data_IF_004309907839
#
_entry.id   IF_004309907839
#
_cell.length_a   1.000
_cell.length_b   1.000
_cell.length_c   1.000
_cell.angle_alpha   90.00
_cell.angle_beta   90.00
_cell.angle_gamma   90.00
#
_symmetry.space_group_name_H-M   'P 1'
#
loop_
_entity.id
_entity.type
_entity.pdbx_description
1 polymer ?
#
# COMPACT_ATOMS: atom_id res chain seq x y z
N UNK A 1 -1.48 -18.90 -17.93
CA UNK A 1 -0.73 -17.69 -18.18
C UNK A 1 -1.67 -16.51 -17.83
N UNK A 2 -2.62 -16.34 -17.66
CA UNK A 2 -3.31 -15.31 -16.88
C UNK A 2 -3.32 -15.51 -15.29
N UNK A 3 -2.84 -16.57 -15.00
CA UNK A 3 -2.18 -16.78 -13.61
C UNK A 3 -1.18 -15.74 -12.90
N UNK A 4 -0.33 -15.42 -14.14
CA UNK A 4 1.02 -14.93 -13.57
C UNK A 4 0.92 -13.62 -13.11
N UNK A 5 -0.48 -13.02 -13.84
CA UNK A 5 -0.64 -11.36 -13.43
C UNK A 5 -1.84 -11.70 -12.41
N UNK A 6 -2.22 -12.77 -11.59
CA UNK A 6 -2.81 -12.77 -10.37
C UNK A 6 -2.19 -12.73 -9.52
N UNK A 7 -0.99 -13.59 -9.21
CA UNK A 7 -0.33 -13.60 -8.48
C UNK A 7 0.73 -12.26 -7.67
N UNK A 8 0.90 -12.58 -6.77
CA UNK A 8 1.38 -11.41 -5.55
C UNK A 8 3.28 -11.51 -6.09
N UNK A 9 3.67 -10.56 -6.04
CA UNK A 9 5.08 -10.19 -6.66
C UNK A 9 6.10 -10.74 -5.47
N UNK A 10 5.57 -11.69 -4.04
CA UNK A 10 6.61 -12.06 -3.09
C UNK A 10 6.28 -13.49 -3.62
N UNK A 11 4.99 -14.61 -4.04
CA UNK A 11 4.68 -15.44 -4.02
C UNK A 11 5.69 -16.10 -5.59
N UNK A 12 5.41 -14.70 -6.78
CA UNK A 12 5.98 -15.34 -7.93
C UNK A 12 7.41 -15.55 -7.72
N UNK A 13 7.93 -14.49 -7.04
CA UNK A 13 9.53 -15.03 -6.10
C UNK A 13 9.84 -16.49 -5.54
N UNK A 14 8.78 -16.61 -4.94
CA UNK A 14 9.18 -17.48 -3.74
C UNK A 14 8.75 -19.12 -5.39
N UNK A 15 8.38 -19.10 -6.45
CA UNK A 15 7.59 -20.03 -7.18
C UNK A 15 8.54 -19.80 -7.97
N UNK A 16 9.56 -18.72 -8.58
CA UNK A 16 10.59 -19.05 -9.44
C UNK A 16 12.11 -19.26 -8.52
N UNK A 17 11.99 -19.34 -7.22
CA UNK A 17 13.26 -19.81 -6.99
C UNK A 17 12.77 -21.65 -6.62
N UNK A 18 11.83 -22.22 -6.60
CA UNK A 18 11.72 -23.34 -6.62
C UNK A 18 11.46 -23.79 -8.17
N UNK A 19 10.98 -23.34 -9.22
CA UNK A 19 11.40 -23.80 -10.27
C UNK A 19 12.75 -23.89 -11.08
N UNK A 20 13.57 -22.78 -10.39
CA UNK A 20 14.84 -22.64 -10.75
C UNK A 20 16.01 -24.05 -10.31
N UNK A 21 15.02 -24.40 -8.97
CA UNK A 21 15.70 -25.68 -8.06
C UNK A 21 15.18 -26.66 -8.93
N UNK A 22 14.52 -26.74 -9.19
CA UNK A 22 13.64 -27.74 -10.23
C UNK A 22 13.98 -28.04 -11.48
N UNK A 23 14.36 -27.36 -11.84
CA UNK A 23 14.36 -27.41 -13.64
C UNK A 23 15.61 -27.76 -14.08
N UNK A 24 15.40 -29.37 -14.35
CA UNK A 24 16.71 -30.26 -14.46
C UNK A 24 16.66 -30.44 -16.03
N UNK A 25 15.33 -30.34 -16.81
CA UNK A 25 15.15 -30.91 -18.14
C UNK A 25 15.13 -29.31 -19.21
N UNK A 26 14.57 -29.36 -20.78
CA UNK A 26 14.95 -27.96 -20.98
C UNK A 26 13.79 -27.39 -21.40
N UNK A 27 12.54 -27.85 -21.13
CA UNK A 27 11.46 -27.87 -20.84
C UNK A 27 10.58 -27.17 -19.54
N UNK A 28 11.36 -27.85 -18.52
CA UNK A 28 11.55 -26.84 -17.28
C UNK A 28 12.48 -25.81 -17.16
N UNK A 29 13.42 -25.83 -17.74
CA UNK A 29 14.38 -24.88 -17.74
C UNK A 29 13.36 -23.23 -18.92
N UNK A 30 12.49 -23.80 -19.88
CA UNK A 30 12.44 -23.04 -20.76
C UNK A 30 10.62 -22.07 -19.88
N UNK A 31 10.51 -23.20 -19.05
CA UNK A 31 9.31 -22.71 -17.68
C UNK A 31 9.70 -21.62 -16.84
N UNK A 32 11.01 -22.07 -16.23
CA UNK A 32 12.00 -21.47 -15.33
C UNK A 32 12.07 -19.52 -15.70
N UNK A 33 12.60 -19.63 -17.34
CA UNK A 33 13.05 -18.27 -18.50
C UNK A 33 11.64 -17.30 -18.05
N UNK A 34 10.78 -18.50 -18.85
CA UNK A 34 9.28 -17.68 -19.10
C UNK A 34 8.75 -17.09 -17.42
N UNK A 35 9.32 -17.64 -16.66
CA UNK A 35 8.16 -17.17 -14.88
C UNK A 35 9.51 -16.14 -14.64
N UNK A 36 10.62 -16.20 -15.15
CA UNK A 36 11.50 -14.34 -14.92
C UNK A 36 11.05 -13.55 -15.58
N UNK A 37 11.14 -13.79 -17.08
CA UNK A 37 10.43 -12.61 -18.09
C UNK A 37 9.30 -12.38 -17.01
N UNK A 38 7.86 -13.01 -17.15
CA UNK A 38 6.56 -12.87 -16.47
C UNK A 38 7.04 -11.82 -15.30
N UNK A 39 8.09 -11.74 -13.87
CA UNK A 39 7.90 -11.37 -13.20
C UNK A 39 8.81 -9.96 -13.12
N UNK A 40 9.62 -9.73 -14.54
CA UNK A 40 10.33 -8.58 -14.42
C UNK A 40 9.03 -8.14 -14.88
N UNK A 41 8.48 -8.37 -16.39
CA UNK A 41 7.51 -7.68 -16.58
C UNK A 41 6.18 -6.99 -15.51
N UNK A 42 5.95 -7.67 -14.34
CA UNK A 42 4.98 -7.54 -13.29
C UNK A 42 6.17 -6.55 -12.63
N UNK A 43 6.48 -6.43 -12.18
CA UNK A 43 7.82 -5.49 -11.68
C UNK A 43 7.64 -4.03 -12.46
N UNK A 44 7.90 -4.27 -13.63
CA UNK A 44 7.30 -2.88 -14.30
C UNK A 44 6.00 -2.45 -14.34
N UNK A 45 5.37 -3.22 -14.23
CA UNK A 45 4.33 -2.87 -14.69
C UNK A 45 3.53 -1.61 -13.28
N UNK A 46 3.73 -3.02 -12.43
CA UNK A 46 3.77 -2.09 -11.06
C UNK A 46 4.33 -0.53 -10.53
N UNK A 47 5.62 -0.61 -11.05
CA UNK A 47 6.48 0.03 -10.90
C UNK A 47 6.04 1.40 -11.55
N UNK A 48 5.27 1.23 -13.28
CA UNK A 48 4.09 2.12 -13.66
C UNK A 48 3.04 2.84 -13.26
N UNK A 49 2.50 1.56 -12.54
CA UNK A 49 1.12 2.09 -11.99
C UNK A 49 1.54 2.66 -10.96
N UNK A 50 2.44 1.92 -9.95
CA UNK A 50 2.56 3.52 -8.75
C UNK A 50 2.74 4.67 -9.03
N UNK A 51 3.82 5.02 -10.58
CA UNK A 51 4.06 6.53 -10.60
C UNK A 51 2.79 7.03 -11.36
N UNK A 52 2.36 6.04 -12.07
CA UNK A 52 0.51 6.71 -12.43
C UNK A 52 -0.59 7.21 -11.74
N UNK A 53 -0.22 6.28 -10.07
CA UNK A 53 -1.26 6.82 -9.16
C UNK A 53 -0.72 8.13 -8.29
N UNK A 54 0.41 8.34 -8.36
CA UNK A 54 0.95 9.65 -7.74
C UNK A 54 1.00 10.56 -8.33
N UNK A 55 0.64 10.48 -9.61
CA UNK A 55 0.74 11.76 -11.11
C UNK A 55 -0.57 12.27 -10.79
N UNK A 56 -1.38 11.04 -10.80
CA UNK A 56 -3.06 11.39 -10.87
C UNK A 56 -3.53 12.14 -9.34
N UNK A 57 -2.96 11.47 -7.87
CA UNK A 57 -3.45 12.20 -6.71
C UNK A 57 -2.86 13.33 -6.78
N UNK A 58 -1.60 13.96 -7.69
CA UNK A 58 -0.85 15.31 -7.83
C UNK A 58 -1.91 16.05 -8.59
N UNK A 59 -2.79 15.14 -9.75
CA UNK A 59 -3.31 16.43 -10.25
C UNK A 59 -4.72 16.80 -10.01
N UNK A 60 -5.08 15.36 -8.70
CA UNK A 60 -6.79 15.91 -7.87
C UNK A 60 -6.35 16.49 -6.70
N UNK A 61 -5.22 17.13 -7.24
CA UNK A 61 -4.88 18.34 -5.54
C UNK A 61 -4.50 17.24 -3.89
N UNK A 62 -4.68 16.09 -4.22
CA UNK A 62 -4.24 14.87 -2.85
C UNK A 62 -2.87 14.54 -2.47
N UNK A 63 -2.52 15.51 -1.99
CA UNK A 63 -1.01 15.90 -1.86
C UNK A 63 -0.70 15.11 -0.25
N UNK A 64 -1.80 15.06 0.56
CA UNK A 64 -1.53 13.52 1.45
C UNK A 64 -1.39 12.36 1.11
N UNK A 65 -2.25 12.01 0.02
CA UNK A 65 -2.33 10.85 -0.18
C UNK A 65 -1.23 10.40 -1.18
N UNK A 66 -0.96 11.18 -1.92
CA UNK A 66 0.43 11.41 -3.01
C UNK A 66 1.48 10.92 -1.84
N UNK A 67 1.69 11.85 -0.92
CA UNK A 67 2.65 11.45 0.20
C UNK A 67 2.89 10.02 0.64
N UNK A 68 1.88 9.53 0.86
CA UNK A 68 1.54 8.07 1.62
C UNK A 68 1.79 7.07 0.30
N UNK A 69 1.37 7.20 -0.73
CA UNK A 69 1.28 6.65 -2.05
C UNK A 69 2.91 6.63 -2.26
N UNK A 70 4.16 7.36 -2.08
CA UNK A 70 5.18 8.11 -2.29
C UNK A 70 6.04 6.96 -1.45
N UNK A 71 5.87 6.96 -0.08
CA UNK A 71 6.36 6.16 0.86
C UNK A 71 6.42 4.54 0.39
N UNK A 72 5.97 4.14 -0.42
CA UNK A 72 5.41 2.38 -0.51
C UNK A 72 5.35 1.95 -2.06
N UNK A 73 6.79 2.13 -2.25
CA UNK A 73 7.27 1.50 -3.81
C UNK A 73 7.18 0.35 -3.64
N UNK A 74 7.00 -0.23 -4.87
CA UNK A 74 6.62 -1.84 -5.26
C UNK A 74 7.73 -2.68 -4.82
N UNK A 75 9.07 -2.07 -5.00
CA UNK A 75 10.45 -2.17 -5.27
C UNK A 75 10.96 -1.69 -4.32
N UNK A 76 11.12 -2.17 -2.46
CA UNK A 76 12.15 -1.38 -1.58
C UNK A 76 13.40 -0.67 -2.47
N UNK A 77 13.40 0.39 -2.21
CA UNK A 77 14.78 1.45 -2.35
C UNK A 77 14.35 1.65 -3.93
N UNK A 78 13.31 1.60 -4.56
CA UNK A 78 13.11 2.25 -6.03
C UNK A 78 12.71 4.10 -5.72
N UNK A 79 13.54 4.78 -6.70
CA UNK A 79 13.75 6.04 -6.50
C UNK A 79 12.80 6.71 -7.15
N UNK A 80 12.42 7.53 -6.39
CA UNK A 80 11.34 8.63 -7.23
C UNK A 80 11.92 9.07 -7.90
N UNK A 81 11.37 9.50 -9.16
CA UNK A 81 11.71 10.43 -10.28
C UNK A 81 11.69 12.33 -10.04
N UNK A 82 12.57 12.60 -10.06
CA UNK A 82 13.68 13.51 -9.87
C UNK A 82 12.10 14.94 -10.29
N UNK A 83 11.57 14.61 -11.43
CA UNK A 83 10.49 15.32 -11.79
C UNK A 83 8.95 15.53 -10.80
N UNK A 84 8.84 14.24 -10.59
CA UNK A 84 7.93 13.90 -9.92
C UNK A 84 7.99 14.36 -8.19
N UNK A 85 8.88 14.40 -7.61
CA UNK A 85 10.03 14.35 -6.68
C UNK A 85 9.28 15.75 -6.39
N UNK A 86 9.62 17.17 -7.50
CA UNK A 86 9.65 18.28 -7.38
C UNK A 86 8.21 18.86 -6.97
N UNK A 87 7.42 18.12 -7.87
CA UNK A 87 5.70 18.12 -8.23
C UNK A 87 5.22 17.90 -6.40
N UNK A 88 6.08 17.01 -6.27
CA UNK A 88 5.58 16.40 -4.53
C UNK A 88 5.68 17.41 -3.61
N UNK A 89 6.69 18.29 -3.72
CA UNK A 89 7.20 18.82 -2.87
C UNK A 89 6.65 20.53 -3.16
N UNK A 90 6.37 21.09 -4.27
CA UNK A 90 5.43 21.73 -4.36
C UNK A 90 4.07 21.45 -3.90
N UNK A 91 3.63 20.67 -4.15
CA UNK A 91 2.55 20.34 -3.71
C UNK A 91 2.01 20.18 -2.14
N UNK A 92 3.13 19.98 -1.61
CA UNK A 92 3.42 19.69 -0.11
C UNK A 92 3.45 21.32 0.16
N UNK A 93 4.65 22.08 0.04
CA UNK A 93 4.52 23.24 0.68
C UNK A 93 3.55 24.45 0.16
N UNK A 94 2.64 24.20 -0.66
CA UNK A 94 1.88 24.78 -0.93
C UNK A 94 0.40 24.16 0.17
N UNK A 95 0.54 23.30 0.45
CA UNK A 95 -0.34 22.82 1.28
C UNK A 95 0.20 22.86 3.01
N UNK A 96 1.38 23.37 3.22
CA UNK A 96 1.85 24.06 4.67
C UNK A 96 2.31 25.43 4.72
N UNK A 97 1.01 26.44 4.76
CA UNK A 97 0.70 27.81 4.88
C UNK A 97 -0.08 28.03 6.11
N UNK A 98 -0.02 29.25 7.09
CA UNK A 98 0.40 29.49 7.98
C UNK A 98 -1.86 29.52 7.89
N UNK A 99 -2.66 29.75 6.91
CA UNK A 99 -3.80 29.76 6.51
C UNK A 99 -4.17 28.50 6.53
N UNK A 100 -3.28 27.59 6.37
CA UNK A 100 -3.95 25.85 6.75
C UNK A 100 -4.61 25.38 8.05
N UNK A 101 -5.59 25.19 8.01
CA UNK A 101 -6.41 24.68 8.93
C UNK A 101 -4.78 23.59 9.96
N UNK A 102 -4.93 23.97 11.14
CA UNK A 102 -3.79 22.89 11.86
C UNK A 102 -3.72 21.65 12.07
N UNK A 103 -4.94 20.95 12.08
CA UNK A 103 -5.48 19.37 12.19
C UNK A 103 -4.78 19.01 10.61
N UNK A 104 -5.33 19.49 9.52
CA UNK A 104 -5.05 19.36 8.29
C UNK A 104 -3.18 19.13 8.35
N UNK A 105 -2.59 20.21 8.57
CA UNK A 105 -1.67 20.91 8.56
C UNK A 105 -0.34 19.76 9.57
N UNK A 106 -1.64 18.81 10.49
CA UNK A 106 -0.28 18.08 11.14
C UNK A 106 -0.60 16.73 10.65
N UNK A 107 -1.69 16.65 9.89
CA UNK A 107 -1.77 15.39 8.68
C UNK A 107 -0.78 15.40 7.36
N UNK A 108 -0.76 16.78 7.08
CA UNK A 108 0.18 16.55 5.95
C UNK A 108 1.67 16.30 6.65
N UNK A 109 2.21 16.48 8.17
CA UNK A 109 3.27 16.51 8.67
C UNK A 109 3.70 14.77 8.78
N UNK A 110 2.94 14.36 9.00
CA UNK A 110 2.67 13.10 9.53
C UNK A 110 2.77 12.15 8.31
N UNK A 111 2.29 12.48 7.19
CA UNK A 111 2.64 11.98 5.88
C UNK A 111 3.61 11.75 5.12
N UNK A 112 4.28 13.54 5.33
CA UNK A 112 5.53 13.75 5.09
C UNK A 112 6.93 13.30 5.69
N UNK A 113 6.54 12.78 7.02
CA UNK A 113 7.62 11.99 7.41
C UNK A 113 7.96 10.92 6.76
N UNK A 114 7.21 10.31 6.67
CA UNK A 114 8.06 8.97 5.45
C UNK A 114 7.78 8.34 4.47
N UNK A 115 7.98 10.35 3.59
CA UNK A 115 7.84 10.85 2.50
C UNK A 115 9.45 10.49 2.05
N UNK A 116 9.74 10.30 0.81
CA UNK A 116 11.19 10.17 0.85
C UNK A 116 11.80 11.73 -0.65
N UNK A 117 10.79 13.10 -0.18
CA UNK A 117 10.76 14.40 -0.16
C UNK A 117 10.68 15.04 0.85
N UNK A 118 11.04 14.48 2.12
CA UNK A 118 10.99 14.65 3.51
C UNK A 118 11.97 15.92 4.06
N UNK A 119 13.66 15.70 2.85
CA UNK A 119 14.11 17.02 3.53
C UNK A 119 14.41 17.88 2.90
N UNK A 120 13.19 17.98 1.39
CA UNK A 120 13.10 18.96 0.45
C UNK A 120 12.06 19.87 0.99
N UNK A 121 11.28 19.77 1.78
CA UNK A 121 10.28 20.55 2.20
C UNK A 121 10.70 20.97 2.95
N UNK A 122 10.69 22.73 3.23
CA UNK A 122 10.56 23.96 4.09
C UNK A 122 9.11 24.26 4.10
N UNK A 123 8.16 24.84 5.13
CA UNK A 123 6.88 25.28 5.39
C UNK A 123 7.10 26.99 4.86
N UNK A 124 6.26 27.59 4.06
CA UNK A 124 6.19 28.79 3.80
C UNK A 124 6.18 29.71 5.12
N UNK A 125 5.61 29.04 5.76
CA UNK A 125 5.34 29.92 7.60
C UNK A 125 4.73 29.50 8.33
N UNK A 126 5.13 29.41 10.32
CA UNK A 126 3.76 28.82 10.74
C UNK A 126 2.72 29.54 10.88
N UNK A 127 2.00 28.27 11.55
CA UNK A 127 0.35 29.12 11.85
C UNK A 127 0.90 30.08 13.64
N UNK A 128 0.10 31.23 13.47
CA UNK A 128 0.46 32.08 14.06
C UNK A 128 0.15 31.62 16.03
N UNK A 129 -0.42 31.26 16.18
CA UNK A 129 -0.80 30.68 17.04
C UNK A 129 -1.06 28.64 17.16
N UNK A 130 0.45 28.50 17.45
CA UNK A 130 0.17 26.80 17.05
C UNK A 130 -0.34 25.96 18.34
N UNK A 131 -1.66 25.31 18.14
CA UNK A 131 -2.59 24.76 19.26
C UNK A 131 -1.20 23.32 20.14
N UNK A 132 -1.57 23.07 21.03
CA UNK A 132 -0.75 21.68 21.63
C UNK A 132 -0.95 20.58 21.08
N UNK A 133 -2.11 20.50 20.08
CA UNK A 133 -2.42 19.07 19.34
C UNK A 133 -1.28 19.25 18.09
N UNK A 134 -1.45 20.12 17.29
CA UNK A 134 0.11 20.97 16.71
C UNK A 134 1.21 20.91 16.89
N UNK A 135 1.63 21.01 18.28
CA UNK A 135 3.03 21.02 19.07
C UNK A 135 3.26 19.29 19.42
N UNK A 136 2.22 18.59 19.81
CA UNK A 136 2.22 17.36 19.90
C UNK A 136 2.36 16.26 18.45
N UNK A 137 2.03 16.96 17.62
CA UNK A 137 1.86 15.90 16.49
C UNK A 137 3.57 16.56 15.79
N UNK A 138 4.46 17.66 16.00
CA UNK A 138 5.33 18.33 15.20
C UNK A 138 6.41 17.46 15.96
N UNK A 139 6.19 17.49 17.73
CA UNK A 139 7.19 16.42 18.53
C UNK A 139 7.20 15.11 18.05
N UNK A 140 6.17 14.43 17.53
CA UNK A 140 6.05 12.60 16.82
C UNK A 140 6.89 12.86 16.17
N UNK A 141 6.86 13.66 15.02
CA UNK A 141 7.57 13.58 14.14
C UNK A 141 8.76 14.05 13.64
N UNK A 142 9.65 14.87 15.17
CA UNK A 142 10.62 15.70 15.08
C UNK A 142 11.82 14.75 14.90
N UNK A 143 12.10 13.57 15.04
CA UNK A 143 13.18 12.34 14.67
C UNK A 143 13.20 12.59 13.38
N UNK A 144 12.21 12.85 12.51
CA UNK A 144 11.78 12.43 10.75
C UNK A 144 12.20 14.28 10.46
N UNK A 145 12.18 14.91 10.46
CA UNK A 145 11.46 16.50 10.31
C UNK A 145 12.04 17.40 11.25
N UNK A 146 13.84 17.12 11.16
CA UNK A 146 14.42 18.48 11.93
C UNK A 146 14.18 19.64 12.03
N UNK A 147 14.30 19.63 10.62
CA UNK A 147 14.51 21.25 9.59
C UNK A 147 12.81 21.74 10.64
N UNK A 148 12.07 20.94 10.11
CA UNK A 148 11.01 21.76 10.45
C UNK A 148 10.10 21.71 12.29
N UNK A 149 10.72 20.83 12.89
CA UNK A 149 11.06 20.70 14.30
C UNK A 149 11.96 22.24 14.89
N UNK A 150 12.62 22.40 14.04
CA UNK A 150 13.45 23.57 14.80
C UNK A 150 12.83 24.92 14.65
N UNK A 151 11.66 24.84 13.37
CA UNK A 151 10.97 26.17 13.57
C UNK A 151 10.11 26.27 14.41
N UNK A 152 9.45 25.20 15.12
CA UNK A 152 8.81 25.35 15.56
C UNK A 152 8.93 25.31 17.68
N UNK A 153 10.72 25.55 17.06
CA UNK A 153 11.20 25.25 18.25
C UNK A 153 11.63 23.97 19.47
N UNK A 154 11.15 23.22 18.84
CA UNK A 154 11.02 21.58 19.01
C UNK A 154 12.74 20.73 19.32
N UNK A 155 13.22 21.33 20.21
CA UNK A 155 14.32 20.31 19.82
C UNK A 155 14.54 19.03 19.24
N UNK A 156 14.85 18.79 18.19
CA UNK A 156 14.67 17.19 18.02
C UNK A 156 15.57 16.28 19.45
N UNK A 157 14.63 15.76 19.81
CA UNK A 157 15.33 14.97 20.42
C UNK A 157 15.70 13.50 19.75
N UNK A 158 17.07 13.22 19.96
CA UNK A 158 17.65 12.49 19.38
C UNK A 158 17.29 11.17 20.41
N UNK A 159 17.39 10.10 19.37
CA UNK A 159 16.47 8.72 19.77
C UNK A 159 17.03 8.14 21.15
N UNK A 160 16.19 8.84 22.42
CA UNK A 160 16.87 8.79 23.38
C UNK A 160 17.42 6.90 23.93
N UNK A 161 18.34 7.29 23.81
CA UNK A 161 19.57 5.92 23.93
C UNK A 161 19.16 5.20 25.33
N UNK A 162 18.30 5.69 26.19
CA UNK A 162 17.64 4.98 26.89
C UNK A 162 16.44 3.71 26.98
N UNK A 163 16.94 2.46 26.89
CA UNK A 163 16.63 1.38 27.19
C UNK A 163 18.10 1.10 27.61
N UNK A 164 18.40 1.79 28.66
CA UNK A 164 19.90 1.24 30.00
C UNK A 164 18.46 0.30 30.90
N UNK A 165 18.02 -1.16 30.82
CA UNK A 165 17.09 -1.44 31.31
C UNK A 165 16.70 -3.22 30.90
N UNK A 166 17.36 -3.64 29.55
CA UNK A 166 17.44 -4.77 29.39
C UNK A 166 18.22 -5.67 30.30
N UNK A 167 17.85 -5.85 31.21
CA UNK A 167 17.56 -7.36 32.41
C UNK A 167 18.69 -8.11 31.17
N UNK A 168 19.67 -8.57 31.94
CA UNK A 168 20.68 -9.74 30.78
C UNK A 168 19.74 -11.16 30.30
N UNK A 169 19.50 -11.65 29.45
CA UNK A 169 18.74 -12.51 28.83
C UNK A 169 19.82 -13.74 29.06
N UNK A 170 19.45 -14.77 29.80
CA UNK A 170 20.62 -15.92 30.40
C UNK A 170 21.00 -16.96 28.76
N UNK A 171 21.65 -17.20 29.29
CA UNK A 171 22.38 -17.88 27.81
C UNK A 171 21.89 -19.10 27.44
N UNK A 172 21.05 -19.40 26.61
CA UNK A 172 20.52 -20.51 25.59
C UNK A 172 21.52 -21.57 26.13
N UNK A 173 21.59 -23.05 26.59
CA UNK A 173 21.97 -24.33 26.44
C UNK A 173 22.40 -24.38 25.00
N UNK A 174 23.65 -24.57 25.11
CA UNK A 174 24.24 -25.45 23.71
C UNK A 174 23.80 -26.65 23.73
N UNK A 175 22.93 -27.23 23.16
CA UNK A 175 22.70 -29.10 22.83
C UNK A 175 24.17 -29.53 22.14
N UNK A 176 25.14 -30.12 23.42
CA UNK A 176 25.85 -30.67 22.53
C UNK A 176 25.51 -31.44 21.51
N UNK A 177 26.32 -31.63 20.42
CA UNK A 177 25.69 -32.44 19.33
C UNK A 177 26.14 -34.16 20.41
N UNK A 178 25.20 -35.41 19.90
CA UNK A 178 25.21 -36.78 19.85
C UNK A 178 24.98 -36.98 18.82
N UNK A 179 26.46 -37.85 18.14
CA UNK A 179 26.56 -38.48 16.91
C UNK A 179 25.15 -39.79 16.29
N UNK A 180 24.81 -39.74 14.72
CA UNK A 180 23.69 -40.56 14.29
C UNK A 180 24.36 -41.74 14.03
N UNK A 181 23.42 -42.60 14.82
CA UNK A 181 23.85 -44.37 14.18
C UNK A 181 23.11 -44.46 13.56
N UNK A 182 23.79 -44.76 11.89
CA UNK A 182 23.54 -45.86 11.17
C UNK A 182 22.30 -46.97 11.36
N UNK A 183 21.33 -47.19 10.72
CA UNK A 183 20.73 -48.24 10.00
C UNK A 183 20.72 -50.01 10.77
N UNK A 184 19.32 -50.09 11.20
CA UNK A 184 19.35 -51.61 10.93
C UNK A 184 17.53 -51.80 10.60
N UNK A 185 17.00 -52.69 9.57
CA UNK A 185 16.18 -53.25 9.10
C UNK A 185 15.12 -53.74 10.39
N UNK A 186 13.26 -54.42 9.41
CA UNK A 186 12.90 -55.20 9.73
C UNK A 186 11.19 -54.81 10.64
N UNK A 187 10.49 -55.38 9.91
CA UNK A 187 9.80 -56.26 10.07
C UNK A 187 8.19 -55.85 11.44
N UNK A 188 7.21 -55.70 11.31
CA UNK A 188 6.16 -56.21 10.36
C UNK A 188 4.88 -56.02 11.55
N UNK A 189 3.75 -55.65 11.11
CA UNK A 189 2.13 -56.37 11.29
C UNK A 189 1.37 -55.54 10.72
N UNK A 190 0.81 -56.17 9.75
CA UNK A 190 -0.82 -55.81 9.07
C UNK A 190 -1.61 -54.78 9.70
N UNK A 191 -2.69 -54.22 8.71
CA UNK A 191 -4.39 -54.00 8.84
C UNK A 191 -4.22 -53.68 7.82
N UNK A 192 -4.50 -54.50 6.89
CA UNK A 192 -5.34 -54.20 5.16
C UNK A 192 -7.16 -54.52 5.79
N UNK A 193 -8.29 -54.09 5.24
CA UNK A 193 -8.46 -53.81 3.43
C UNK A 193 -8.67 -52.70 3.03
N UNK A 194 -8.70 -51.62 2.08
CA UNK A 194 -9.12 -52.29 0.52
C UNK A 194 -10.34 -52.41 0.53
N UNK A 195 -10.86 -52.08 -1.03
CA UNK A 195 -11.06 -50.80 -1.37
C UNK A 195 -12.41 -50.38 -2.52
N UNK A 196 -12.59 -49.74 -3.46
CA UNK A 196 -13.74 -49.90 -4.34
C UNK A 196 -13.49 -48.21 -5.37
N UNK A 197 -13.11 -48.52 -6.37
CA UNK A 197 -13.36 -47.54 -7.45
C UNK A 197 -14.83 -48.07 -8.22
N UNK A 198 -16.04 -47.27 -8.58
CA UNK A 198 -16.44 -48.01 -10.17
C UNK A 198 -17.30 -46.62 -10.13
N UNK A 199 -17.55 -46.12 -11.66
CA UNK A 199 -18.08 -45.18 -12.12
C UNK A 199 -19.71 -45.89 -12.64
N UNK A 200 -20.50 -45.01 -12.39
CA UNK A 200 -21.39 -44.79 -13.54
C UNK A 200 -22.79 -43.96 -13.57
N UNK A 201 -22.63 -42.70 -13.83
CA UNK A 201 -23.89 -41.90 -14.26
C UNK A 201 -25.04 -42.65 -15.51
N UNK A 202 -26.48 -42.50 -15.75
CA UNK A 202 -27.26 -41.96 -15.30
C UNK A 202 -28.76 -41.68 -14.93
N UNK A 203 -29.48 -40.40 -14.87
CA UNK A 203 -30.54 -40.41 -15.45
C UNK A 203 -31.92 -39.44 -14.71
N UNK A 204 -32.49 -38.42 -14.82
CA UNK A 204 -33.89 -37.75 -14.55
C UNK A 204 -34.71 -38.07 -13.66
N UNK A 205 -35.44 -37.63 -12.83
CA UNK A 205 -36.07 -35.91 -13.75
C UNK A 205 -36.64 -35.63 -12.32
N UNK A 206 -37.39 -34.51 -12.74
CA UNK A 206 -38.64 -33.40 -11.91
C UNK A 206 -37.90 -32.76 -11.17
N UNK A 207 -37.85 -31.27 -11.19
CA UNK A 207 -38.71 -30.28 -10.93
C UNK A 207 -39.36 -29.74 -9.52
N UNK A 208 -39.15 -28.80 -9.22
CA UNK A 208 -39.59 -27.28 -9.01
C UNK A 208 -39.10 -26.13 -8.79
N UNK A 209 -39.43 -24.96 -9.41
CA UNK A 209 -39.40 -24.04 -9.41
C UNK A 209 -39.37 -23.18 -8.11
N UNK A 210 -39.08 -22.21 -7.54
CA UNK A 210 -39.78 -20.55 -7.65
C UNK A 210 -39.35 -20.09 -8.53
N UNK A 211 -39.75 -19.12 -9.10
CA UNK A 211 -39.59 -17.40 -9.86
C UNK A 211 -40.33 -17.22 -9.14
N UNK A 212 -39.70 -15.25 -9.14
CA UNK A 212 -40.33 -14.06 -8.58
C UNK A 212 -39.70 -13.82 -7.84
N UNK A 213 -39.43 -13.09 -7.01
CA UNK A 213 -39.45 -11.51 -7.92
C UNK A 213 -38.44 -10.00 -7.87
N UNK A 214 -38.38 -9.91 -9.30
CA UNK A 214 -38.10 -8.48 -9.42
C UNK A 214 -39.04 -7.50 -10.41
N UNK A 215 -38.93 -6.31 -9.69
CA UNK A 215 -39.64 -5.02 -10.22
C UNK A 215 -40.91 -5.09 -10.60
N UNK A 216 -41.73 -3.80 -9.55
CA UNK A 216 -42.46 -2.76 -9.77
C UNK A 216 -41.92 -1.62 -9.12
N UNK A 217 -41.44 -0.58 -9.92
CA UNK A 217 -41.72 0.46 -10.45
C UNK A 217 -42.04 1.29 -9.67
N UNK A 218 -42.21 2.71 -9.18
CA UNK A 218 -42.99 4.25 -9.82
C UNK A 218 -41.79 5.14 -9.26
N UNK A 219 -42.02 6.18 -10.85
CA UNK A 219 -41.34 7.43 -10.53
C UNK A 219 -42.75 7.94 -9.85
N UNK A 220 -41.91 8.91 -9.21
CA UNK A 220 -42.72 10.48 -9.03
C UNK A 220 -41.92 11.56 -8.55
N UNK A 221 -42.00 12.31 -9.75
CA UNK A 221 -41.79 13.69 -10.02
C UNK A 221 -42.75 14.34 -9.32
N UNK A 222 -42.70 15.58 -8.07
CA UNK A 222 -42.83 16.65 -8.22
C UNK A 222 -42.72 17.59 -7.12
N UNK A 223 -42.43 18.60 -7.18
CA UNK A 223 -42.12 19.90 -6.45
C UNK A 223 -42.13 20.21 -5.27
N UNK A 224 -41.07 21.29 -4.65
CA UNK A 224 -41.25 22.34 -3.75
C UNK A 224 -40.21 23.41 -4.04
N UNK A 225 -40.70 24.56 -4.97
CA UNK A 225 -41.08 26.20 -4.93
C UNK A 225 -39.93 26.76 -3.98
N UNK A 226 -39.28 27.59 -4.75
CA UNK A 226 -38.92 28.87 -3.97
C UNK A 226 -38.57 29.79 -5.19
N UNK A 227 -39.26 30.99 -5.86
CA UNK A 227 -39.31 31.62 -6.74
C UNK A 227 -38.75 32.53 -5.78
N UNK A 228 -37.72 33.61 -6.52
CA UNK A 228 -37.38 34.97 -6.16
C UNK A 228 -36.61 35.37 -7.52
N UNK A 229 -37.93 35.89 -8.39
CA UNK A 229 -37.24 36.44 -8.92
C UNK A 229 -36.15 37.38 -9.27
N UNK A 230 -36.19 38.07 -10.77
CA UNK A 230 -35.51 39.21 -11.69
C UNK A 230 -36.01 40.24 -11.27
N UNK A 231 -35.90 41.63 -11.43
CA UNK A 231 -35.33 41.96 -12.87
C UNK A 231 -34.23 42.55 -13.22
N UNK A 232 -33.53 42.82 -14.05
CA UNK A 232 -33.22 43.95 -14.52
C UNK A 232 -31.68 44.62 -14.41
N UNK A 233 -30.99 44.84 -15.15
CA UNK A 233 -29.90 45.96 -16.07
C UNK A 233 -29.37 46.06 -17.06
N UNK A 234 -30.25 46.45 -18.06
CA UNK A 234 -30.16 47.37 -19.42
C UNK A 234 -28.42 46.96 -19.66
N UNK A 235 -27.79 46.19 -20.68
CA UNK A 235 -27.03 46.89 -21.86
C UNK A 235 -27.07 48.41 -22.57
N UNK A 236 -26.13 49.14 -22.16
CA UNK A 236 -25.94 49.90 -23.00
C UNK A 236 -24.41 50.75 -22.93
N UNK A 237 -23.61 50.54 -23.99
CA UNK A 237 -22.44 51.07 -23.98
C UNK A 237 -22.11 51.58 -25.76
N UNK A 238 -22.15 52.58 -26.21
CA UNK A 238 -22.44 52.84 -27.50
C UNK A 238 -21.28 52.78 -28.30
N UNK A 239 -21.20 53.14 -29.25
CA UNK A 239 -20.79 53.62 -30.79
C UNK A 239 -21.04 54.98 -30.62
#
# INVERSE_FOLDING_TARGET
>A
MADIAELDLRDLRSVIVAADAGARDDDSRAVAEQLKAGLTERVESEQSAWLTEITELLAGGRAVRALRVSSRPPKAGSPLPAELAAKLTEATVASLTPETGQDRYATVLDALAFSPVRTQVTPVGIPAEPSPELISAVKKVAARLPQIASLFGIEASAPSKSRAGAKPRPPKPKLTDVPAPAAADAADASTEPAPAEATDEPLVEAVATPTAETSDLVESANETDAAVEEPASEGEETA
#
